data_IF_879778122994
#
_entry.id   IF_879778122994
#
_cell.length_a   1.000
_cell.length_b   1.000
_cell.length_c   1.000
_cell.angle_alpha   90.00
_cell.angle_beta   90.00
_cell.angle_gamma   90.00
#
_symmetry.space_group_name_H-M   'P 1'
#
loop_
_entity.id
_entity.type
_entity.pdbx_description
1 polymer ?
#
# COMPACT_ATOMS: atom_id res chain seq x y z
N UNK A 1 -16.01 -21.68 2.80
CA UNK A 1 -14.76 -20.79 3.21
C UNK A 1 -15.43 -20.17 1.99
N UNK A 2 -14.85 -20.86 0.69
CA UNK A 2 -15.16 -19.52 -0.38
C UNK A 2 -16.61 -18.74 -0.76
N UNK A 3 -17.78 -19.33 -0.22
CA UNK A 3 -18.79 -19.29 0.06
C UNK A 3 -18.88 -18.04 1.00
N UNK A 4 -18.45 -18.22 2.10
CA UNK A 4 -18.86 -17.34 2.93
C UNK A 4 -18.07 -16.21 2.28
N UNK A 5 -16.49 -16.25 2.51
CA UNK A 5 -15.92 -14.91 1.37
C UNK A 5 -16.80 -14.15 0.40
N UNK A 6 -17.18 -15.02 -0.74
CA UNK A 6 -18.31 -14.17 -1.07
C UNK A 6 -19.51 -13.54 -0.95
N UNK A 7 -20.08 -13.97 0.19
CA UNK A 7 -21.08 -13.43 0.66
C UNK A 7 -20.52 -12.43 1.55
N UNK A 8 -19.64 -12.32 2.70
CA UNK A 8 -18.95 -11.09 3.19
C UNK A 8 -19.04 -10.06 1.93
N UNK A 9 -18.51 -10.35 0.76
CA UNK A 9 -17.81 -9.03 -0.01
C UNK A 9 -19.18 -8.71 -0.80
N UNK A 10 -20.23 -9.50 -1.08
CA UNK A 10 -21.60 -9.35 -1.46
C UNK A 10 -22.33 -8.13 -0.45
N UNK A 11 -22.38 -8.44 0.89
CA UNK A 11 -22.93 -7.85 1.62
C UNK A 11 -21.79 -6.24 2.11
N UNK A 12 -20.64 -6.71 2.26
CA UNK A 12 -19.60 -5.37 1.90
C UNK A 12 -20.34 -4.07 1.14
N UNK A 13 -20.04 -4.97 -0.60
CA UNK A 13 -20.54 -3.92 -1.73
C UNK A 13 -22.05 -3.43 -1.62
N UNK A 14 -23.16 -4.23 -1.07
CA UNK A 14 -24.40 -3.58 -0.87
C UNK A 14 -24.89 -1.98 -0.01
N UNK A 15 -24.20 -2.60 1.26
CA UNK A 15 -23.80 -1.48 2.07
C UNK A 15 -22.92 -0.27 1.90
N UNK A 16 -21.77 -0.48 1.05
CA UNK A 16 -21.20 0.83 0.22
C UNK A 16 -20.72 0.79 -1.03
N UNK A 17 -21.46 0.98 -2.08
CA UNK A 17 -20.79 0.79 -3.18
C UNK A 17 -19.00 1.23 -3.67
N UNK A 18 -18.60 1.09 -4.34
CA UNK A 18 -17.38 1.45 -4.87
C UNK A 18 -16.81 3.15 -5.19
N UNK A 19 -17.88 4.00 -5.44
CA UNK A 19 -18.04 5.47 -6.03
C UNK A 19 -18.31 5.88 -4.91
N UNK A 20 -18.82 5.23 -4.00
CA UNK A 20 -19.18 5.68 -2.32
C UNK A 20 -18.19 6.06 -1.86
N UNK A 21 -17.43 4.72 -1.96
CA UNK A 21 -16.27 4.79 -0.68
C UNK A 21 -15.17 5.64 -1.65
N UNK A 22 -15.19 5.78 -3.06
CA UNK A 22 -14.44 6.51 -3.50
C UNK A 22 -14.41 8.34 -3.10
N UNK A 23 -15.95 8.31 -3.52
CA UNK A 23 -15.89 10.09 -2.64
C UNK A 23 -16.07 10.00 -1.49
N UNK A 24 -16.13 9.35 -0.77
CA UNK A 24 -15.92 9.04 0.87
C UNK A 24 -14.41 9.49 1.20
N UNK A 25 -13.09 9.16 0.51
CA UNK A 25 -11.87 8.91 0.68
C UNK A 25 -11.73 10.42 0.22
N UNK A 26 -12.16 10.78 -1.33
CA UNK A 26 -11.91 12.08 -1.72
C UNK A 26 -12.69 13.27 -1.35
N UNK A 27 -13.49 13.31 -0.17
CA UNK A 27 -13.88 14.58 0.49
C UNK A 27 -12.93 14.60 2.00
N UNK A 28 -12.00 13.72 1.99
CA UNK A 28 -10.89 14.18 3.28
C UNK A 28 -10.69 15.55 2.99
N UNK A 29 -10.64 16.85 4.35
CA UNK A 29 -9.97 17.77 3.97
C UNK A 29 -8.41 17.94 3.48
N UNK A 30 -7.28 17.13 3.70
CA UNK A 30 -6.16 16.64 2.62
C UNK A 30 -6.09 15.31 1.64
N UNK A 31 -6.79 15.63 1.29
CA UNK A 31 -6.54 14.97 -0.53
C UNK A 31 -5.49 15.30 -0.87
N UNK A 32 -4.85 14.17 -1.44
CA UNK A 32 -3.82 14.88 -2.46
C UNK A 32 -4.06 13.94 -3.37
N UNK A 33 -4.34 14.94 -4.83
CA UNK A 33 -3.99 13.94 -6.06
C UNK A 33 -2.36 13.13 -6.26
N UNK A 34 -2.68 11.96 -7.24
CA UNK A 34 -1.40 11.78 -7.64
C UNK A 34 -0.25 12.77 -8.50
N UNK A 35 -0.58 13.81 -8.91
CA UNK A 35 0.15 14.13 -9.80
C UNK A 35 0.96 15.93 -8.45
N UNK A 36 0.20 15.88 -7.44
CA UNK A 36 0.88 16.33 -6.48
C UNK A 36 1.99 15.20 -5.27
N UNK A 37 1.84 14.17 -5.60
CA UNK A 37 3.44 13.49 -5.09
C UNK A 37 4.42 13.34 -6.05
N UNK A 38 5.39 13.35 -5.37
CA UNK A 38 6.98 13.35 -6.05
C UNK A 38 6.87 12.23 -7.05
N UNK A 39 7.46 11.78 -7.77
CA UNK A 39 7.28 10.28 -8.35
C UNK A 39 8.17 9.43 -8.20
N UNK A 40 9.48 9.91 -7.16
CA UNK A 40 9.92 9.32 -6.38
C UNK A 40 9.31 8.10 -5.14
N UNK A 41 7.96 9.25 -4.60
CA UNK A 41 7.53 8.41 -3.24
C UNK A 41 6.56 7.56 -4.33
N UNK A 42 5.91 7.68 -5.16
CA UNK A 42 4.90 6.86 -6.24
C UNK A 42 5.74 5.47 -6.24
N UNK A 43 6.57 5.55 -7.08
CA UNK A 43 7.98 4.37 -7.24
C UNK A 43 8.58 4.09 -5.96
N UNK A 44 8.55 4.59 -4.93
CA UNK A 44 8.97 4.19 -3.65
C UNK A 44 7.64 3.42 -3.13
N UNK A 45 6.63 3.60 -3.21
CA UNK A 45 5.12 2.67 -2.78
C UNK A 45 5.03 1.60 -3.75
N UNK A 46 5.26 1.47 -4.89
CA UNK A 46 4.98 0.72 -5.74
C UNK A 46 6.16 -0.50 -5.65
N UNK A 47 7.14 0.05 -5.68
CA UNK A 47 8.48 -1.08 -5.15
C UNK A 47 8.52 -2.26 -3.88
N UNK A 48 7.70 -1.31 -3.05
CA UNK A 48 7.67 -1.97 -2.12
C UNK A 48 6.34 -2.55 -1.23
N UNK A 49 5.37 -2.30 -1.74
CA UNK A 49 3.91 -2.77 -1.94
C UNK A 49 3.29 -3.34 -2.95
N UNK A 50 3.51 -3.51 -4.37
CA UNK A 50 2.89 -3.83 -5.70
C UNK A 50 3.89 -3.58 -6.76
N UNK A 51 4.66 -4.22 -6.85
CA UNK A 51 5.45 -3.54 -8.15
C UNK A 51 5.35 -4.11 -9.44
N UNK A 52 4.41 -4.65 -9.56
CA UNK A 52 3.53 -5.27 -10.96
C UNK A 52 2.39 -4.63 -10.89
N UNK A 53 1.89 -4.05 -9.92
CA UNK A 53 0.72 -2.68 -9.69
C UNK A 53 0.37 -2.69 -11.16
N UNK A 54 0.12 -1.93 -12.58
CA UNK A 54 0.17 -1.83 -13.27
C UNK A 54 -0.14 -2.99 -14.44
N UNK A 55 0.19 -4.11 -14.05
CA UNK A 55 0.47 -5.23 -15.07
C UNK A 55 -0.73 -5.95 -14.61
N UNK A 56 -1.60 -6.19 -13.16
CA UNK A 56 -2.65 -7.64 -12.61
C UNK A 56 -3.72 -6.45 -12.88
N UNK A 57 -4.83 -7.35 -12.49
CA UNK A 57 -6.43 -7.20 -12.39
C UNK A 57 -6.98 -6.90 -11.18
N UNK A 58 -6.26 -6.56 -10.64
CA UNK A 58 -6.66 -6.48 -8.53
C UNK A 58 -5.85 -7.68 -7.56
N UNK A 59 -5.50 -8.40 -8.34
CA UNK A 59 -4.81 -9.93 -7.49
C UNK A 59 -3.55 -9.78 -8.38
N UNK A 60 -2.29 -10.14 -7.72
CA UNK A 60 -0.93 -10.87 -8.42
C UNK A 60 -0.68 -12.24 -8.35
N UNK A 61 -0.65 -13.09 -9.11
CA UNK A 61 -0.94 -14.59 -8.93
C UNK A 61 0.88 -14.80 -8.58
N UNK A 62 1.63 -14.42 -9.13
CA UNK A 62 3.19 -14.64 -9.56
C UNK A 62 3.65 -13.79 -7.93
N UNK A 63 3.42 -12.89 -7.40
CA UNK A 63 3.72 -12.13 -6.35
C UNK A 63 2.92 -13.23 -5.25
N UNK A 64 2.09 -13.87 -5.13
CA UNK A 64 1.31 -14.86 -4.12
C UNK A 64 2.08 -16.27 -4.27
N UNK A 65 2.60 -16.41 -5.32
CA UNK A 65 3.38 -17.83 -5.83
C UNK A 65 4.97 -17.61 -4.99
N UNK A 66 5.23 -15.79 -5.12
CA UNK A 66 6.78 -15.56 -4.86
C UNK A 66 6.53 -15.73 -3.27
N UNK A 67 5.81 -15.09 -2.81
CA UNK A 67 5.58 -14.89 -0.86
C UNK A 67 5.74 -16.58 -0.40
N UNK A 68 5.09 -17.18 -1.21
CA UNK A 68 4.44 -18.47 -0.45
C UNK A 68 6.02 -19.31 -0.10
N UNK A 69 6.63 -19.52 -1.83
CA UNK A 69 7.86 -20.25 -2.04
C UNK A 69 8.73 -19.29 -0.79
N UNK A 70 8.99 -17.85 -0.57
CA UNK A 70 10.13 -17.29 0.01
C UNK A 70 9.27 -17.66 1.55
N UNK A 71 8.28 -17.87 1.69
CA UNK A 71 7.79 -18.25 3.12
C UNK A 71 8.43 -19.91 3.87
N UNK A 72 8.29 -20.44 2.73
CA UNK A 72 8.33 -22.08 3.20
C UNK A 72 9.55 -21.85 3.09
N UNK A 73 10.84 -21.54 2.30
CA UNK A 73 12.49 -21.25 2.86
C UNK A 73 12.53 -20.83 3.72
N UNK A 74 12.06 -19.68 4.20
CA UNK A 74 12.49 -19.11 5.85
C UNK A 74 12.04 -19.92 6.65
N UNK A 75 11.09 -20.84 6.49
CA UNK A 75 9.82 -21.14 7.99
C UNK A 75 9.31 -20.20 8.34
N UNK A 76 9.31 -19.19 8.09
CA UNK A 76 7.89 -18.04 9.03
C UNK A 76 7.53 -17.27 7.56
N UNK A 77 6.65 -16.42 7.99
CA UNK A 77 5.71 -15.45 7.02
C UNK A 77 7.05 -14.23 7.06
N UNK A 78 7.48 -14.00 5.66
CA UNK A 78 8.68 -13.21 5.38
C UNK A 78 8.22 -12.13 4.67
N UNK A 79 7.32 -12.37 3.31
CA UNK A 79 7.10 -11.60 2.60
C UNK A 79 5.50 -11.52 2.53
N UNK A 80 4.83 -10.56 2.06
CA UNK A 80 3.52 -10.11 1.51
C UNK A 80 2.96 -10.35 0.27
N UNK A 81 2.15 -11.24 0.08
CA UNK A 81 1.66 -11.26 -1.56
C UNK A 81 0.23 -10.52 -1.92
N UNK A 82 0.24 -9.39 -1.25
CA UNK A 82 -1.34 -8.31 -1.35
C UNK A 82 -0.89 -7.62 -1.91
N UNK A 83 -1.72 -7.02 -2.97
CA UNK A 83 -1.67 -5.94 -3.96
C UNK A 83 -1.98 -4.79 -3.53
N UNK A 84 -2.03 -3.81 -4.10
CA UNK A 84 -2.34 -2.00 -3.10
C UNK A 84 -4.15 -2.43 -3.36
N UNK A 85 -4.35 -2.84 -4.53
CA UNK A 85 -6.39 -3.39 -4.44
C UNK A 85 -6.67 -3.87 -3.40
N UNK A 86 -6.04 -4.95 -3.33
CA UNK A 86 -6.22 -5.83 -1.99
C UNK A 86 -6.00 -5.26 -0.34
N UNK A 87 -5.08 -4.18 -0.02
CA UNK A 87 -4.92 -3.62 0.84
C UNK A 87 -5.97 -1.94 1.23
N UNK A 88 -6.29 -1.59 -0.02
CA UNK A 88 -7.60 -0.64 -0.22
C UNK A 88 -8.69 -1.07 0.45
N UNK A 89 -9.16 -2.33 -0.74
CA UNK A 89 -10.33 -3.16 -0.24
C UNK A 89 -10.48 -3.62 1.73
N UNK A 90 -9.48 -4.20 2.03
CA UNK A 90 -9.21 -5.03 3.16
C UNK A 90 -8.83 -3.82 4.11
N UNK A 91 -8.69 -1.97 4.09
CA UNK A 91 -9.06 -1.07 4.95
C UNK A 91 -10.55 -0.25 4.84
N UNK A 92 -11.26 -0.14 3.93
CA UNK A 92 -12.48 -0.09 3.11
C UNK A 92 -13.54 -0.18 3.60
N UNK A 93 -13.52 -1.57 4.10
CA UNK A 93 -14.97 -2.92 3.81
C UNK A 93 -14.60 -4.07 4.46
N UNK A 94 -13.47 -4.06 5.41
CA UNK A 94 -13.31 -5.24 6.42
C UNK A 94 -12.69 -4.95 7.19
N UNK A 95 -13.40 -5.75 8.78
CA UNK A 95 -13.04 -5.60 9.88
C UNK A 95 -11.65 -6.68 9.94
N UNK A 96 -10.96 -6.59 11.09
CA UNK A 96 -9.81 -7.75 11.22
C UNK A 96 -9.90 -8.90 11.47
N UNK A 97 -11.14 -9.66 11.80
CA UNK A 97 -11.39 -11.01 11.84
C UNK A 97 -11.84 -11.55 11.18
N UNK A 98 -11.41 -13.03 11.16
CA UNK A 98 -11.25 -14.23 10.11
C UNK A 98 -10.72 -14.02 9.08
N UNK A 99 -9.25 -14.34 9.43
CA UNK A 99 -7.99 -14.06 8.52
C UNK A 99 -8.08 -14.71 7.13
N UNK A 100 -8.63 -16.20 6.60
CA UNK A 100 -8.83 -16.60 5.44
C UNK A 100 -9.90 -16.39 4.65
N UNK A 101 -11.27 -16.64 4.80
CA UNK A 101 -12.60 -15.84 4.21
C UNK A 101 -12.51 -14.20 4.19
N UNK A 102 -11.70 -13.69 4.86
CA UNK A 102 -11.62 -11.82 4.67
C UNK A 102 -10.94 -12.02 3.26
N UNK A 103 -9.62 -13.19 3.33
CA UNK A 103 -8.78 -12.79 2.66
C UNK A 103 -9.00 -12.97 0.96
N UNK A 104 -10.23 -14.11 1.04
CA UNK A 104 -10.90 -14.18 -0.30
C UNK A 104 -12.30 -13.32 -0.65
N UNK A 105 -13.08 -12.59 0.25
CA UNK A 105 -13.68 -11.53 0.44
C UNK A 105 -12.71 -10.25 -0.54
N UNK A 106 -11.81 -9.85 0.40
CA UNK A 106 -10.61 -8.90 -0.71
C UNK A 106 -10.28 -8.91 -2.28
N UNK A 107 -10.07 -10.48 -2.21
CA UNK A 107 -10.12 -10.74 -3.72
C UNK A 107 -11.10 -10.07 -4.51
N UNK A 108 -12.34 -11.12 -4.32
CA UNK A 108 -13.59 -10.38 -4.65
C UNK A 108 -13.62 -8.72 -4.92
N UNK A 109 -13.73 -8.47 -3.60
CA UNK A 109 -13.47 -6.87 -3.83
C UNK A 109 -12.68 -5.99 -4.66
N UNK A 110 -11.34 -6.49 -4.57
CA UNK A 110 -10.44 -6.07 -5.17
C UNK A 110 -10.87 -6.28 -7.04
N UNK A 111 -11.02 -7.27 -7.86
CA UNK A 111 -11.66 -7.52 -8.90
C UNK A 111 -12.98 -5.98 -8.96
N UNK A 112 -13.82 -6.50 -8.02
CA UNK A 112 -14.92 -5.12 -8.50
C UNK A 112 -14.30 -3.61 -8.34
N UNK A 113 -12.96 -2.99 -7.64
CA UNK A 113 -12.88 -1.81 -7.68
C UNK A 113 -11.88 -2.31 -8.84
N UNK A 114 -11.15 -2.72 -9.37
CA UNK A 114 -10.74 -2.97 -10.29
C UNK A 114 -11.22 -2.66 -12.41
N UNK A 115 -12.65 -2.97 -11.98
CA UNK A 115 -13.52 -3.09 -12.59
C UNK A 115 -14.29 -1.46 -12.94
N UNK A 116 -14.30 -0.67 -11.94
CA UNK A 116 -14.97 0.75 -11.96
C UNK A 116 -13.72 1.94 -11.54
N UNK A 117 -12.39 1.30 -10.90
CA UNK A 117 -11.72 2.27 -11.13
C UNK A 117 -10.63 2.20 -12.13
N UNK A 118 -9.95 3.18 -12.88
CA UNK A 118 -8.73 3.06 -13.34
C UNK A 118 -7.51 2.77 -11.72
N UNK A 119 -6.17 2.64 -12.65
CA UNK A 119 -4.43 2.15 -11.24
C UNK A 119 -4.19 3.27 -10.95
N UNK A 120 -4.44 4.36 -11.51
CA UNK A 120 -4.03 5.66 -10.93
C UNK A 120 -4.53 6.07 -10.02
N UNK A 121 -6.39 6.33 -10.32
CA UNK A 121 -7.52 6.60 -9.05
C UNK A 121 -7.48 5.63 -7.87
N UNK A 122 -6.96 3.84 -8.11
CA UNK A 122 -6.92 3.24 -7.26
C UNK A 122 -5.89 3.58 -5.99
N UNK A 123 -4.37 3.64 -7.05
CA UNK A 123 -3.40 4.31 -6.01
C UNK A 123 -3.14 5.84 -5.17
N UNK A 124 -4.14 6.79 -5.96
CA UNK A 124 -4.45 7.92 -5.33
C UNK A 124 -5.33 7.35 -4.06
N UNK A 125 -6.24 6.89 -3.95
CA UNK A 125 -7.59 6.69 -3.03
C UNK A 125 -6.53 5.89 -2.03
N UNK A 126 -5.83 4.78 -2.46
CA UNK A 126 -4.77 4.31 -1.55
C UNK A 126 -4.16 5.05 -0.40
N UNK A 127 -3.54 6.03 -1.06
CA UNK A 127 -2.44 6.86 -0.42
C UNK A 127 -2.85 7.52 0.82
N UNK A 128 -4.36 8.06 0.37
CA UNK A 128 -5.06 8.61 0.89
C UNK A 128 -5.67 8.10 1.86
N UNK A 129 -5.91 7.02 2.26
CA UNK A 129 -6.68 6.24 3.17
C UNK A 129 -5.95 5.00 4.25
N UNK A 130 -4.27 4.90 3.55
CA UNK A 130 -3.85 4.10 4.38
C UNK A 130 -2.73 4.86 5.88
N UNK A 131 -3.07 3.78 7.21
CA UNK A 131 -2.54 3.94 8.61
C UNK A 131 -0.66 4.30 8.38
N UNK A 132 -0.27 5.59 9.02
CA UNK A 132 0.92 6.01 8.80
C UNK A 132 1.77 6.01 9.90
N UNK A 133 0.57 5.44 11.02
CA UNK A 133 1.20 5.58 12.49
C UNK A 133 0.84 7.11 12.76
N UNK A 134 0.75 7.42 14.11
CA UNK A 134 0.59 8.73 15.02
C UNK A 134 -0.51 9.37 14.51
N UNK A 135 -1.76 8.44 14.39
CA UNK A 135 -3.03 9.05 14.21
C UNK A 135 -3.00 9.70 12.66
N UNK A 136 -2.28 9.03 11.83
CA UNK A 136 -2.60 9.97 10.06
C UNK A 136 -2.63 8.87 9.50
N UNK A 137 -3.68 8.79 8.64
CA UNK A 137 -4.49 7.92 7.96
C UNK A 137 -4.51 8.60 6.58
N UNK A 138 -3.66 9.50 6.13
CA UNK A 138 -3.38 9.67 4.73
C UNK A 138 -1.99 10.65 4.32
N UNK A 139 -1.63 10.46 2.96
CA UNK A 139 0.03 10.87 2.98
C UNK A 139 0.34 11.92 3.33
N UNK A 140 -1.06 13.35 3.24
CA UNK A 140 -0.79 14.67 3.45
C UNK A 140 -0.76 14.73 4.99
N UNK A 141 -1.51 14.11 5.73
CA UNK A 141 -1.43 14.22 7.19
C UNK A 141 0.15 13.59 7.67
N UNK A 142 0.64 12.90 7.11
CA UNK A 142 1.72 12.04 7.26
C UNK A 142 3.21 12.85 6.90
N UNK A 143 3.18 13.69 5.99
CA UNK A 143 4.04 14.48 5.45
C UNK A 143 4.37 15.53 6.13
N UNK A 144 3.12 16.44 6.75
CA UNK A 144 2.97 17.35 7.44
C UNK A 144 3.51 17.11 9.28
N UNK A 145 2.92 15.64 9.28
CA UNK A 145 3.29 15.49 10.71
C UNK A 145 4.46 14.65 11.14
N UNK A 146 5.04 14.35 9.97
CA UNK A 146 6.56 13.88 10.25
C UNK A 146 7.77 15.03 9.78
N UNK A 147 7.49 15.75 8.86
CA UNK A 147 8.55 16.30 8.05
C UNK A 147 8.37 17.80 8.03
N UNK A 148 6.86 18.25 8.74
CA UNK A 148 6.60 19.70 8.53
C UNK A 148 6.17 20.46 7.64
N UNK A 149 5.80 19.74 6.09
CA UNK A 149 5.61 19.68 5.10
C UNK A 149 4.97 19.06 3.93
N UNK A 150 4.58 19.71 3.05
CA UNK A 150 3.45 19.08 2.13
C UNK A 150 3.48 18.03 1.54
N UNK A 151 3.61 16.89 1.10
CA UNK A 151 3.34 15.64 0.12
C UNK A 151 4.55 16.56 -1.36
N UNK A 152 4.57 17.14 -2.19
CA UNK A 152 5.12 17.38 -2.80
C UNK A 152 6.24 18.10 -2.74
N UNK A 153 6.69 18.64 -1.09
CA UNK A 153 7.89 19.04 -1.20
C UNK A 153 8.81 17.86 -0.64
N UNK A 154 8.16 16.86 -0.08
CA UNK A 154 8.77 15.65 0.06
C UNK A 154 10.24 15.34 -0.60
N UNK A 155 11.56 15.39 0.24
CA UNK A 155 12.61 15.32 -0.59
C UNK A 155 12.87 13.66 -1.12
N UNK A 156 13.96 12.66 -1.67
CA UNK A 156 14.17 11.85 -1.53
C UNK A 156 14.38 10.70 0.14
N UNK A 157 14.98 10.94 0.66
CA UNK A 157 14.89 10.45 1.96
C UNK A 157 13.66 10.57 2.32
N UNK A 158 12.83 11.59 2.56
CA UNK A 158 11.51 11.60 3.25
C UNK A 158 10.23 10.64 2.52
N UNK A 159 10.94 10.75 1.37
CA UNK A 159 9.96 9.60 0.18
C UNK A 159 9.93 8.18 0.58
N UNK A 160 11.08 7.96 0.61
CA UNK A 160 11.64 6.43 0.86
C UNK A 160 11.28 5.80 1.94
N UNK A 161 11.48 7.04 3.16
CA UNK A 161 11.04 6.69 4.36
C UNK A 161 9.27 6.26 4.60
N UNK A 162 9.03 7.60 4.39
CA UNK A 162 7.31 7.32 4.11
C UNK A 162 6.74 6.09 3.83
N UNK A 163 7.20 6.00 2.91
CA UNK A 163 6.74 4.72 1.66
C UNK A 163 6.88 3.28 2.74
N UNK A 164 7.86 3.45 3.48
CA UNK A 164 8.37 2.16 4.45
C UNK A 164 7.81 1.86 5.58
N UNK A 165 6.60 3.02 5.92
CA UNK A 165 5.81 2.75 7.30
C UNK A 165 5.11 2.05 7.08
N UNK A 166 3.61 1.94 6.23
CA UNK A 166 2.58 1.32 6.19
C UNK A 166 2.60 -0.39 6.45
N UNK A 167 3.64 -0.56 6.03
CA UNK A 167 4.07 -2.31 6.81
C UNK A 167 3.67 -2.47 7.67
N UNK A 168 4.31 -1.78 8.59
CA UNK A 168 4.00 -2.16 10.14
C UNK A 168 3.99 -0.67 10.61
N UNK A 169 3.39 0.30 11.31
CA UNK A 169 2.99 1.45 10.95
C UNK A 169 3.48 1.88 12.73
N UNK A 170 2.98 1.08 13.50
CA UNK A 170 3.90 0.99 15.14
C UNK A 170 5.34 0.76 15.34
N UNK A 171 5.66 -0.02 14.22
CA UNK A 171 7.24 -0.95 14.54
C UNK A 171 8.13 0.43 13.45
N UNK A 172 7.58 0.73 12.80
CA UNK A 172 8.16 1.98 11.42
C UNK A 172 8.54 3.12 11.67
N UNK A 173 8.01 3.98 12.47
CA UNK A 173 7.30 4.68 13.23
C UNK A 173 8.42 6.08 13.84
N UNK A 174 8.86 6.94 12.80
CA UNK A 174 9.99 7.70 12.93
C UNK A 174 10.35 8.57 13.93
N UNK A 175 8.94 8.45 14.87
CA UNK A 175 9.42 9.77 15.95
C UNK A 175 9.72 8.43 17.20
N UNK A 176 9.26 7.43 17.26
CA UNK A 176 8.84 6.43 18.20
C UNK A 176 9.68 5.43 18.04
N UNK A 177 10.69 5.17 16.75
CA UNK A 177 11.71 3.90 16.55
C UNK A 177 12.33 4.44 15.35
N UNK A 178 13.48 5.18 14.99
CA UNK A 178 14.03 6.36 14.42
C UNK A 178 15.16 5.10 13.47
N UNK A 179 15.62 4.20 14.33
CA UNK A 179 16.37 3.23 13.70
C UNK A 179 16.14 1.99 13.18
N UNK A 180 15.32 1.85 13.13
CA UNK A 180 13.77 0.39 12.85
C UNK A 180 13.31 1.46 11.12
N UNK A 181 12.46 2.63 11.28
CA UNK A 181 12.36 3.35 10.02
C UNK A 181 13.20 3.14 9.06
N UNK A 182 14.57 4.08 9.72
CA UNK A 182 15.71 3.74 8.51
C UNK A 182 15.89 2.82 7.88
N UNK A 183 16.14 1.52 8.61
CA UNK A 183 16.44 0.09 8.46
C UNK A 183 15.55 -0.27 7.73
N UNK A 184 13.97 0.01 7.94
CA UNK A 184 13.16 0.20 6.26
C UNK A 184 12.65 1.15 5.29
N UNK A 185 13.32 1.87 5.48
CA UNK A 185 14.02 2.77 4.45
C UNK A 185 14.87 2.21 3.39
N UNK A 186 16.33 1.85 4.10
CA UNK A 186 17.29 1.55 3.34
C UNK A 186 16.52 0.03 2.38
N UNK A 187 15.62 -0.77 3.04
CA UNK A 187 14.74 -2.27 2.26
C UNK A 187 14.05 -1.42 1.03
N UNK A 188 13.58 -0.37 1.60
CA UNK A 188 12.82 0.21 0.34
C UNK A 188 13.79 0.82 -0.61
N UNK A 189 14.86 1.48 -0.68
CA UNK A 189 15.63 1.59 -1.44
C UNK A 189 16.15 0.80 -2.24
N UNK A 190 16.69 -0.33 -1.76
CA UNK A 190 17.31 -1.99 -2.33
C UNK A 190 15.37 -2.44 -3.33
N UNK A 191 14.63 -2.27 -2.47
CA UNK A 191 13.71 -2.46 -3.77
C UNK A 191 13.25 -1.33 -4.63
N UNK A 192 13.53 -0.33 -4.59
CA UNK A 192 13.55 0.52 -5.84
C UNK A 192 14.94 0.34 -6.62
N UNK A 193 15.81 -0.17 -6.74
CA UNK A 193 16.90 -0.51 -7.23
C UNK A 193 16.52 -2.03 -7.96
N UNK A 194 16.24 -2.73 -7.53
CA UNK A 194 15.83 -4.07 -8.00
C UNK A 194 14.65 -3.69 -8.46
N UNK A 195 13.63 -2.59 -8.93
CA UNK A 195 12.57 -2.86 -9.48
C UNK A 195 12.76 -1.84 -10.99
N UNK A 196 14.14 -0.69 -11.08
CA UNK A 196 14.30 -0.49 -11.98
C UNK A 196 14.39 0.91 -11.70
N UNK A 197 13.92 1.80 -10.90
CA UNK A 197 13.45 3.34 -10.28
C UNK A 197 14.92 3.54 -9.97
N UNK A 198 16.01 3.09 -9.79
CA UNK A 198 17.17 3.75 -9.17
C UNK A 198 18.32 3.47 -9.98
N UNK A 199 19.52 3.54 -10.02
CA UNK A 199 20.85 3.32 -10.56
C UNK A 199 21.31 2.39 -9.69
N UNK A 200 21.91 1.33 -10.20
CA UNK A 200 23.12 0.40 -8.80
C UNK A 200 24.03 1.59 -9.20
N UNK A 201 24.91 1.55 -7.86
CA UNK A 201 26.14 2.24 -7.87
C UNK A 201 27.29 1.91 -7.76
N UNK A 202 26.58 0.57 -9.21
CA UNK A 202 28.27 -1.07 -9.27
C UNK A 202 28.55 0.14 -10.85
N UNK A 203 29.25 0.86 -10.68
CA UNK A 203 30.18 1.44 -11.84
C UNK A 203 31.05 2.96 -11.27
N UNK A 204 32.05 2.14 -9.95
CA UNK A 204 33.17 2.76 -9.67
C UNK A 204 33.88 1.99 -10.04
N UNK A 205 34.71 1.81 -11.20
CA UNK A 205 35.93 1.12 -11.05
C UNK A 205 37.04 1.71 -10.22
#
# INVERSE_FOLDING_TARGET
MTYQGYTDYREAIEAKSVEEMSAEIESIDNYTTLDELPQTYIDAVLSVEDKRFYSHPGIDPIAIGRALVNDIKAGAYVEGGSTITQQLAKNQYFTQDKKIVRKIAEMFMAFKIESVLDKDKILELYVNSIFFGNNYYCVADASEGYFGKPPSEMDFDECTLLAGIPNAPTNYNPVASPELAHQRQAQVIEKMKKAGYLEDDTTAD
#
